data_IF_459817572463
#
_entry.id   IF_459817572463
#
_cell.length_a   1.000
_cell.length_b   1.000
_cell.length_c   1.000
_cell.angle_alpha   90.00
_cell.angle_beta   90.00
_cell.angle_gamma   90.00
#
_symmetry.space_group_name_H-M   'P 1'
#
loop_
_entity.id
_entity.type
_entity.pdbx_description
1 polymer ?
#
# COMPACT_ATOMS: atom_id res chain seq x y z
N UNK A 1 -33.91 9.37 -4.44
CA UNK A 1 -32.67 8.65 -3.18
C UNK A 1 -31.82 8.43 -4.51
N UNK A 2 -30.62 9.09 -4.85
CA UNK A 2 -29.53 9.36 -5.90
C UNK A 2 -28.71 10.39 -5.57
N UNK A 3 -29.21 11.26 -4.67
CA UNK A 3 -27.69 12.32 -4.55
C UNK A 3 -27.17 11.78 -4.05
N UNK A 4 -27.46 10.51 -2.93
CA UNK A 4 -25.34 10.53 -1.88
C UNK A 4 -24.07 10.58 -2.34
N UNK A 5 -23.70 11.08 -2.37
CA UNK A 5 -22.17 10.42 -3.45
C UNK A 5 -21.81 9.58 -2.74
N UNK A 6 -21.58 8.66 -1.41
CA UNK A 6 -21.44 6.97 -1.40
C UNK A 6 -22.00 6.34 -2.80
N UNK A 7 -23.16 6.77 -2.78
CA UNK A 7 -24.06 5.84 -3.50
C UNK A 7 -23.80 6.43 -5.26
N UNK A 8 -22.93 7.29 -5.47
CA UNK A 8 -22.75 7.21 -6.96
C UNK A 8 -21.53 6.65 -7.14
N UNK A 9 -20.60 7.15 -6.25
CA UNK A 9 -19.17 6.51 -5.84
C UNK A 9 -19.24 4.66 -6.40
N UNK A 10 -20.08 4.28 -5.30
CA UNK A 10 -20.60 2.79 -5.68
C UNK A 10 -20.75 2.28 -7.22
N UNK A 11 -21.86 3.29 -7.64
CA UNK A 11 -22.57 2.49 -8.75
C UNK A 11 -21.24 3.10 -10.24
N UNK A 12 -20.42 4.43 -9.71
CA UNK A 12 -19.20 4.26 -10.61
C UNK A 12 -18.65 2.99 -11.07
N UNK A 13 -18.04 2.47 -9.58
CA UNK A 13 -17.49 1.56 -9.75
C UNK A 13 -17.72 0.20 -10.19
N UNK A 14 -19.40 -0.23 -9.92
CA UNK A 14 -19.73 -1.45 -10.65
C UNK A 14 -19.72 -1.15 -12.05
N UNK A 15 -20.04 -0.48 -12.62
CA UNK A 15 -20.33 0.13 -14.08
C UNK A 15 -18.64 -0.40 -14.33
N UNK A 16 -17.61 0.71 -13.96
CA UNK A 16 -16.32 0.21 -14.11
C UNK A 16 -15.58 -1.26 -14.27
N UNK A 17 -16.06 -2.30 -12.75
CA UNK A 17 -16.08 -3.48 -12.98
C UNK A 17 -16.40 -4.67 -13.75
N UNK A 18 -17.58 -4.03 -14.23
CA UNK A 18 -18.62 -4.43 -15.46
C UNK A 18 -17.99 -4.68 -16.68
N UNK A 19 -17.14 -3.41 -17.09
CA UNK A 19 -17.00 -3.14 -18.04
C UNK A 19 -15.60 -3.80 -18.30
N UNK A 20 -14.47 -3.81 -17.11
CA UNK A 20 -13.27 -4.90 -17.22
C UNK A 20 -13.93 -6.03 -17.66
N UNK A 21 -14.83 -6.63 -16.52
CA UNK A 21 -15.54 -8.13 -16.92
C UNK A 21 -15.83 -8.41 -18.37
N UNK A 22 -16.28 -7.57 -19.02
CA UNK A 22 -16.84 -7.39 -20.49
C UNK A 22 -16.01 -7.56 -21.45
N UNK A 23 -14.69 -6.53 -21.13
CA UNK A 23 -13.82 -6.67 -21.84
C UNK A 23 -12.70 -7.35 -21.62
N UNK A 24 -12.71 -8.38 -20.45
CA UNK A 24 -11.59 -9.57 -20.64
C UNK A 24 -12.51 -11.05 -21.33
N UNK A 25 -13.62 -11.08 -20.88
CA UNK A 25 -14.64 -11.89 -21.44
C UNK A 25 -14.88 -12.22 -23.22
N UNK A 26 -14.69 -10.65 -23.48
CA UNK A 26 -14.76 -10.76 -25.43
C UNK A 26 -13.54 -10.64 -25.64
N UNK A 27 -12.36 -9.89 -25.07
CA UNK A 27 -10.90 -9.62 -25.19
C UNK A 27 -10.57 -10.94 -26.79
N UNK A 28 -11.00 -11.85 -26.59
CA UNK A 28 -10.69 -13.25 -27.85
C UNK A 28 -11.37 -12.64 -28.91
N UNK A 29 -12.37 -12.73 -28.95
CA UNK A 29 -13.11 -12.17 -30.32
C UNK A 29 -12.99 -11.12 -31.05
N UNK A 30 -12.16 -9.99 -30.09
CA UNK A 30 -11.75 -8.73 -30.55
C UNK A 30 -10.54 -8.64 -31.91
N UNK A 31 -10.50 -8.40 -32.39
CA UNK A 31 -9.32 -7.84 -33.29
C UNK A 31 -8.10 -7.36 -32.62
N UNK A 32 -7.03 -7.49 -32.90
CA UNK A 32 -5.76 -6.98 -31.69
C UNK A 32 -5.97 -5.48 -31.84
N UNK A 33 -6.30 -4.50 -33.23
CA UNK A 33 -6.49 -3.14 -32.83
C UNK A 33 -7.75 -2.49 -32.04
N UNK A 34 -8.49 -3.65 -31.99
CA UNK A 34 -10.03 -3.21 -31.03
C UNK A 34 -9.70 -3.23 -29.74
N UNK A 35 -9.04 -4.54 -29.26
CA UNK A 35 -8.30 -5.04 -28.28
C UNK A 35 -7.67 -4.09 -27.39
N UNK A 36 -6.64 -3.30 -28.40
CA UNK A 36 -5.94 -2.63 -27.55
C UNK A 36 -6.26 -1.35 -27.85
N UNK A 37 -7.47 -0.59 -28.35
CA UNK A 37 -8.17 0.83 -28.30
C UNK A 37 -8.55 0.32 -27.16
N UNK A 38 -9.39 -0.57 -27.07
CA UNK A 38 -10.60 -1.00 -25.47
C UNK A 38 -9.92 -0.62 -24.18
N UNK A 39 -8.30 -1.69 -24.32
CA UNK A 39 -7.56 -1.46 -23.28
C UNK A 39 -7.09 -0.50 -22.66
N UNK A 40 -6.43 0.67 -23.34
CA UNK A 40 -6.30 1.47 -23.78
C UNK A 40 -7.15 3.12 -23.06
N UNK A 41 -8.28 2.82 -23.28
CA UNK A 41 -9.50 3.37 -22.48
C UNK A 41 -9.81 2.96 -20.95
N UNK A 42 -9.98 1.34 -20.75
CA UNK A 42 -9.80 0.71 -19.83
C UNK A 42 -8.70 1.54 -18.38
N UNK A 43 -7.09 1.48 -19.33
CA UNK A 43 -6.18 2.05 -18.51
C UNK A 43 -6.53 3.83 -17.94
N UNK A 44 -7.04 4.56 -18.78
CA UNK A 44 -7.37 5.95 -18.77
C UNK A 44 -8.26 5.85 -17.55
N UNK A 45 -9.46 5.16 -17.37
CA UNK A 45 -10.39 5.08 -16.51
C UNK A 45 -9.56 4.52 -14.81
N UNK A 46 -9.13 3.46 -14.83
CA UNK A 46 -8.76 2.62 -14.10
C UNK A 46 -6.96 3.51 -13.24
N UNK A 47 -6.38 4.34 -13.80
CA UNK A 47 -5.86 5.25 -13.76
C UNK A 47 -6.17 6.24 -12.31
N UNK A 48 -7.86 6.64 -12.96
CA UNK A 48 -8.40 7.56 -12.40
C UNK A 48 -9.30 6.83 -11.08
N UNK A 49 -9.48 5.79 -11.17
CA UNK A 49 -10.46 4.70 -9.86
C UNK A 49 -8.79 4.92 -8.96
N UNK A 50 -7.50 4.62 -9.10
CA UNK A 50 -6.46 4.27 -8.58
C UNK A 50 -6.03 5.97 -7.99
N UNK A 51 -6.04 7.07 -8.48
CA UNK A 51 -5.55 8.21 -8.24
C UNK A 51 -7.26 8.18 -6.95
N UNK A 52 -8.40 8.72 -7.27
CA UNK A 52 -9.50 8.76 -6.37
C UNK A 52 -9.43 7.65 -5.14
N UNK A 53 -8.62 6.66 -5.32
CA UNK A 53 -8.55 5.21 -3.74
C UNK A 53 -9.50 4.85 -4.08
N UNK A 54 -10.12 4.35 -5.03
CA UNK A 54 -11.19 3.50 -5.25
C UNK A 54 -10.74 2.23 -5.44
N UNK A 55 -9.52 1.78 -6.53
CA UNK A 55 -8.98 0.85 -6.87
C UNK A 55 -7.45 0.97 -6.00
N UNK A 56 -7.32 0.07 -5.67
CA UNK A 56 -5.77 -0.29 -4.83
C UNK A 56 -4.55 0.12 -6.20
N UNK A 57 -3.34 -0.34 -5.39
CA UNK A 57 -1.93 -0.04 -6.41
C UNK A 57 -2.10 -1.31 -6.71
N UNK A 58 -2.28 -2.54 -5.95
CA UNK A 58 -2.31 -3.52 -6.05
C UNK A 58 -3.17 -4.05 -7.34
N UNK A 59 -4.36 -3.79 -6.83
CA UNK A 59 -5.46 -4.38 -7.82
C UNK A 59 -5.14 -3.74 -9.63
N UNK A 60 -5.26 -2.66 -9.42
CA UNK A 60 -4.44 -1.71 -11.01
C UNK A 60 -3.51 -2.53 -11.45
N UNK A 61 -2.47 -2.92 -10.85
CA UNK A 61 -1.25 -3.35 -11.07
C UNK A 61 -1.71 -4.64 -11.64
N UNK A 62 -2.86 -5.46 -11.00
CA UNK A 62 -2.73 -6.80 -11.59
C UNK A 62 -3.86 -6.59 -12.87
N UNK A 63 -5.13 -5.41 -13.27
CA UNK A 63 -5.90 -5.15 -14.34
C UNK A 63 -4.55 -5.22 -15.76
N UNK A 64 -3.72 -4.30 -15.51
CA UNK A 64 -2.31 -3.91 -16.21
C UNK A 64 -1.57 -4.79 -16.85
N UNK A 65 -1.31 -5.96 -15.70
CA UNK A 65 -0.85 -7.21 -16.30
C UNK A 65 -1.93 -8.04 -17.04
N UNK A 66 -2.69 -8.09 -16.38
CA UNK A 66 -4.10 -8.60 -17.69
C UNK A 66 -4.45 -8.29 -18.95
N UNK A 67 -4.27 -7.00 -19.05
CA UNK A 67 -4.57 -6.02 -20.20
C UNK A 67 -3.20 -6.47 -20.85
N UNK A 68 -1.87 -6.28 -20.11
CA UNK A 68 -0.67 -6.13 -20.92
C UNK A 68 -0.88 -7.78 -22.01
N UNK A 69 -0.79 -8.43 -21.35
CA UNK A 69 -0.95 -10.18 -21.68
C UNK A 69 -2.29 -10.20 -23.17
N UNK A 70 -3.10 -9.54 -23.02
CA UNK A 70 -4.11 -9.78 -23.80
C UNK A 70 -3.78 -8.83 -25.24
N UNK A 71 -3.02 -7.94 -25.34
CA UNK A 71 -2.92 -6.48 -26.05
C UNK A 71 -1.84 -6.72 -26.85
N UNK A 72 -0.64 -7.43 -25.90
CA UNK A 72 0.79 -7.53 -27.08
C UNK A 72 0.86 -9.58 -26.75
N UNK A 73 0.76 -9.64 -28.18
CA UNK A 73 1.20 -10.86 -28.58
C UNK A 73 2.54 -11.50 -28.93
N UNK A 74 3.45 -10.73 -28.94
CA UNK A 74 4.89 -10.91 -28.75
C UNK A 74 5.51 -11.24 -27.71
N UNK A 75 5.62 -12.00 -27.20
CA UNK A 75 5.89 -12.34 -25.89
C UNK A 75 7.24 -11.85 -25.25
N UNK A 76 8.19 -11.79 -26.28
CA UNK A 76 9.36 -10.92 -26.07
C UNK A 76 8.95 -9.38 -25.58
N UNK A 77 8.00 -8.84 -26.68
CA UNK A 77 7.53 -7.15 -26.14
C UNK A 77 7.00 -7.47 -24.81
N UNK A 78 5.71 -8.31 -24.76
CA UNK A 78 4.85 -8.64 -23.61
C UNK A 78 5.58 -8.80 -21.99
N UNK A 79 6.90 -9.74 -21.90
CA UNK A 79 7.96 -9.67 -20.92
C UNK A 79 8.10 -7.74 -20.74
N UNK A 80 8.86 -7.65 -22.06
CA UNK A 80 9.67 -6.16 -21.17
C UNK A 80 8.56 -5.42 -21.02
N UNK A 81 7.40 -5.33 -21.21
CA UNK A 81 5.88 -4.43 -21.03
C UNK A 81 5.82 -4.59 -19.29
N UNK A 82 5.51 -5.86 -18.97
CA UNK A 82 5.67 -6.43 -17.65
C UNK A 82 6.28 -6.19 -16.76
N UNK A 83 7.56 -6.46 -17.21
CA UNK A 83 9.03 -6.03 -16.65
C UNK A 83 8.69 -4.40 -16.29
N UNK A 84 8.32 -3.47 -17.17
CA UNK A 84 8.25 -2.24 -17.36
C UNK A 84 7.21 -1.43 -16.14
N UNK A 85 6.24 -2.75 -16.18
CA UNK A 85 4.89 -2.54 -14.64
C UNK A 85 5.81 -2.69 -13.53
N UNK A 86 6.40 -3.69 -13.26
CA UNK A 86 7.08 -4.20 -12.27
C UNK A 86 8.11 -2.84 -11.54
N UNK A 87 9.08 -2.45 -12.76
CA UNK A 87 9.99 -1.59 -12.57
C UNK A 87 9.15 -0.27 -11.98
N UNK A 88 8.18 0.01 -12.74
CA UNK A 88 7.39 1.51 -11.88
C UNK A 88 6.99 1.27 -10.52
N UNK A 89 6.46 0.44 -10.38
CA UNK A 89 5.75 -0.16 -8.82
C UNK A 89 7.11 0.04 -7.58
N UNK A 90 8.28 -0.48 -8.16
CA UNK A 90 9.33 -0.45 -7.37
C UNK A 90 9.92 0.78 -6.85
N UNK A 91 10.41 1.57 -8.17
CA UNK A 91 10.68 2.91 -7.92
C UNK A 91 9.32 3.97 -7.28
N UNK A 92 8.19 4.03 -7.39
CA UNK A 92 7.40 4.07 -6.52
C UNK A 92 7.34 4.30 -5.06
N UNK A 93 7.42 2.54 -4.90
CA UNK A 93 7.95 2.25 -3.26
C UNK A 93 9.03 2.83 -2.99
N UNK A 94 10.20 2.66 -3.76
CA UNK A 94 11.19 3.45 -2.88
C UNK A 94 11.17 4.38 -3.10
N UNK A 95 10.67 5.41 -3.50
CA UNK A 95 10.01 6.90 -3.21
C UNK A 95 9.46 7.18 -2.17
N UNK A 96 7.95 6.34 -1.23
CA UNK A 96 7.48 6.55 -0.57
C UNK A 96 8.60 6.25 0.91
N UNK A 97 9.27 4.86 0.68
CA UNK A 97 10.52 4.69 1.69
C UNK A 97 11.18 5.98 1.86
N UNK A 98 11.76 6.61 0.77
CA UNK A 98 12.56 7.68 1.09
C UNK A 98 12.13 9.04 1.31
N UNK A 99 10.76 9.16 0.91
CA UNK A 99 9.75 10.00 1.77
C UNK A 99 9.72 9.83 3.24
N UNK A 100 9.48 8.27 3.51
CA UNK A 100 9.35 8.11 5.26
C UNK A 100 10.14 8.38 5.67
N UNK A 101 11.18 7.78 5.37
CA UNK A 101 13.05 8.01 6.10
C UNK A 101 13.03 9.44 6.46
N UNK A 102 12.62 10.22 5.01
CA UNK A 102 13.36 11.87 5.47
C UNK A 102 12.33 12.52 6.12
N UNK A 103 11.28 12.00 6.32
CA UNK A 103 10.53 12.71 7.60
C UNK A 103 10.95 12.40 8.98
N UNK A 104 11.72 13.63 9.22
CA UNK A 104 12.16 13.69 10.96
C UNK A 104 10.95 13.09 11.94
N UNK A 105 11.14 12.43 12.61
CA UNK A 105 10.42 11.87 13.87
C UNK A 105 10.37 12.18 14.76
N UNK A 106 10.50 13.26 15.47
CA UNK A 106 10.73 14.02 17.16
C UNK A 106 10.41 12.74 17.62
N UNK A 107 8.98 12.31 17.65
CA UNK A 107 8.11 11.33 18.58
C UNK A 107 9.30 9.91 18.87
N UNK A 108 9.89 9.29 17.69
CA UNK A 108 10.50 8.64 17.36
C UNK A 108 11.91 8.56 18.21
N UNK A 109 12.54 9.94 18.11
CA UNK A 109 14.15 9.86 18.69
C UNK A 109 13.44 10.59 20.54
N UNK A 110 12.40 10.97 20.74
CA UNK A 110 11.71 10.88 22.16
C UNK A 110 12.13 9.77 22.80
N UNK A 111 10.93 8.93 21.46
CA UNK A 111 11.20 7.65 22.40
C UNK A 111 12.34 6.56 22.52
N UNK A 112 13.59 6.93 22.00
CA UNK A 112 14.96 5.95 21.69
C UNK A 112 15.60 6.71 22.95
N UNK A 113 15.42 8.14 23.41
CA UNK A 113 15.86 8.53 24.40
C UNK A 113 15.23 7.72 25.93
N UNK A 114 13.64 7.73 25.82
CA UNK A 114 13.10 7.22 26.90
C UNK A 114 13.38 5.50 27.05
N UNK A 115 13.54 4.88 25.90
CA UNK A 115 14.38 3.46 25.75
C UNK A 115 15.60 3.13 26.61
N UNK A 116 16.62 4.18 26.08
CA UNK A 116 18.27 4.40 26.79
C UNK A 116 17.88 4.51 28.50
N UNK A 117 17.11 5.51 28.59
CA UNK A 117 17.00 5.88 30.28
C UNK A 117 15.86 4.53 30.91
N UNK A 118 15.11 3.89 30.47
CA UNK A 118 14.53 2.50 30.65
C UNK A 118 15.56 1.58 31.27
N UNK A 119 16.34 1.07 29.86
CA UNK A 119 17.49 -0.06 29.97
C UNK A 119 18.47 0.86 30.96
N UNK A 120 18.95 1.76 31.32
CA UNK A 120 20.11 2.11 32.25
C UNK A 120 19.16 2.06 33.67
N UNK A 121 17.98 2.59 33.92
CA UNK A 121 17.13 2.81 35.29
C UNK A 121 16.92 1.17 35.77
N UNK A 122 16.15 0.32 34.52
CA UNK A 122 16.44 -0.89 35.09
C UNK A 122 17.71 -2.03 35.06
N UNK A 123 18.87 -1.20 34.30
CA UNK A 123 20.21 -2.32 34.76
C UNK A 123 20.78 -1.79 35.92
N UNK A 124 20.49 -0.41 36.53
CA UNK A 124 21.13 0.09 37.61
C UNK A 124 20.06 -0.10 38.88
N UNK A 125 19.26 -1.22 38.85
CA UNK A 125 18.45 -1.58 40.08
C UNK A 125 19.10 -2.91 40.81
N UNK A 126 19.17 -2.45 41.98
CA UNK A 126 19.89 -3.31 42.98
C UNK A 126 18.56 -4.79 42.85
N UNK A 127 17.16 -3.87 43.20
CA UNK A 127 16.14 -5.48 43.16
C UNK A 127 15.33 -4.78 42.36
N UNK A 128 14.91 -5.77 41.92
CA UNK A 128 13.26 -5.55 40.71
C UNK A 128 12.14 -5.40 41.49
N UNK A 129 11.06 -4.83 41.01
CA UNK A 129 9.79 -5.35 42.06
C UNK A 129 8.54 -6.29 41.35
N UNK A 130 8.06 -6.86 42.06
CA UNK A 130 6.64 -7.30 41.67
C UNK A 130 7.41 -9.21 41.68
N UNK A 131 8.88 -8.99 42.03
CA UNK A 131 9.37 -11.14 42.20
C UNK A 131 9.55 -11.27 40.62
N UNK A 132 9.44 -10.08 39.70
CA UNK A 132 9.79 -10.25 37.94
C UNK A 132 11.64 -10.37 38.19
N UNK A 133 11.67 -11.32 37.53
CA UNK A 133 13.46 -11.14 36.87
C UNK A 133 13.08 -9.74 36.50
N UNK A 134 14.68 -9.18 36.20
CA UNK A 134 15.31 -7.98 35.47
C UNK A 134 14.70 -7.77 34.11
N UNK A 135 14.64 -8.94 33.24
CA UNK A 135 14.52 -9.07 31.62
C UNK A 135 12.82 -8.81 31.45
N UNK A 136 12.38 -9.27 32.81
CA UNK A 136 10.67 -9.42 32.16
C UNK A 136 10.20 -8.01 32.73
N UNK A 137 11.13 -7.26 33.76
CA UNK A 137 10.48 -5.94 34.30
C UNK A 137 11.30 -5.56 33.11
N UNK A 138 12.32 -5.37 32.31
CA UNK A 138 12.10 -4.19 31.45
C UNK A 138 11.44 -4.43 30.38
N UNK A 139 11.17 -5.82 29.79
CA UNK A 139 10.47 -6.16 28.42
C UNK A 139 8.82 -5.35 29.03
N UNK A 140 8.74 -5.35 29.79
CA UNK A 140 7.20 -4.62 30.27
C UNK A 140 7.57 -3.01 30.22
N UNK A 141 8.90 -2.42 30.77
CA UNK A 141 8.31 -1.12 30.62
C UNK A 141 8.78 -0.49 29.60
N UNK A 142 9.44 -1.07 28.69
CA UNK A 142 9.52 -1.08 27.17
C UNK A 142 8.49 -1.30 26.42
N UNK A 143 7.51 -2.28 27.06
CA UNK A 143 6.33 -2.66 26.86
C UNK A 143 5.14 -0.95 26.37
N UNK A 144 5.43 -0.87 27.75
CA UNK A 144 4.58 0.96 28.28
C UNK A 144 5.23 2.03 27.73
N UNK A 145 6.27 1.96 27.14
CA UNK A 145 6.91 3.46 26.48
C UNK A 145 6.59 3.13 25.13
N UNK A 146 6.22 1.67 24.56
CA UNK A 146 5.85 1.83 23.44
C UNK A 146 4.66 2.53 22.93
N UNK A 147 3.68 1.43 23.82
CA UNK A 147 2.40 1.95 23.67
C UNK A 147 2.22 3.50 24.43
N UNK A 148 2.83 3.91 25.17
CA UNK A 148 2.47 5.88 25.18
C UNK A 148 3.26 6.48 23.69
N UNK A 149 4.28 6.14 23.21
CA UNK A 149 4.53 6.61 21.83
C UNK A 149 3.71 6.77 20.89
N UNK A 150 3.16 5.81 20.90
CA UNK A 150 1.80 4.91 19.76
C UNK A 150 0.64 5.95 19.99
N UNK A 151 0.25 6.21 21.51
CA UNK A 151 -0.87 6.74 21.26
C UNK A 151 -0.72 7.81 21.36
N UNK A 152 0.39 8.69 21.32
CA UNK A 152 0.81 10.28 21.22
C UNK A 152 1.29 10.55 20.02
N UNK A 153 1.64 9.76 18.63
CA UNK A 153 1.45 9.65 17.75
C UNK A 153 0.79 9.41 16.95
N UNK A 154 -0.69 9.65 15.89
CA UNK A 154 -1.00 9.08 15.22
C UNK A 154 -0.67 8.40 14.15
N UNK A 155 -0.60 7.35 13.92
CA UNK A 155 0.19 6.33 12.64
C UNK A 155 -0.74 6.34 12.08
N UNK A 156 -0.57 6.80 10.61
CA UNK A 156 -1.03 5.92 9.53
C UNK A 156 -0.88 4.20 9.84
N UNK A 157 -1.89 3.81 9.35
CA UNK A 157 -2.07 2.44 9.60
C UNK A 157 -1.09 1.33 8.41
#
# INVERSE_FOLDING_TARGET
>A
MLDNPQTLELANRLDFEEELHTFFANAKSLSSEERAAEAAILEQRLAEYERLGQVSAAESLMVRIAMTKLTIEDEAAQKRALQGLIDRQNAAAQARKEEWLAKPRPEFEAYKQQEKQIVQEVMAMDKVPAGMTRNEYLRQRLLEARVAANNNGDAPQ
#
